data_IF_571408109299
#
_entry.id   IF_571408109299
#
_cell.length_a   1.000
_cell.length_b   1.000
_cell.length_c   1.000
_cell.angle_alpha   90.00
_cell.angle_beta   90.00
_cell.angle_gamma   90.00
#
_symmetry.space_group_name_H-M   'P 1'
#
loop_
_entity.id
_entity.type
_entity.pdbx_description
1 polymer ?
#
# COMPACT_ATOMS: atom_id res chain seq x y z
N UNK A 1 6.43 -2.33 -17.32
CA UNK A 1 6.46 -3.02 -15.43
C UNK A 1 6.94 -4.03 -15.79
N UNK A 2 7.39 -4.47 -15.22
CA UNK A 2 8.03 -5.87 -14.52
C UNK A 2 7.81 -6.17 -13.43
N UNK A 3 7.19 -7.18 -13.84
CA UNK A 3 6.60 -8.03 -11.89
C UNK A 3 7.27 -9.80 -12.06
N UNK A 4 7.79 -9.89 -10.78
CA UNK A 4 8.63 -11.23 -10.37
C UNK A 4 8.69 -11.26 -8.72
N UNK A 5 6.91 -11.02 -8.37
CA UNK A 5 7.02 -10.83 -7.05
C UNK A 5 7.86 -9.61 -6.16
N UNK A 6 8.36 -9.21 -6.96
CA UNK A 6 8.52 -7.25 -6.40
C UNK A 6 8.39 -6.88 -7.90
N UNK A 7 8.46 -5.87 -8.02
CA UNK A 7 8.23 -5.04 -9.71
C UNK A 7 9.60 -3.64 -9.53
N UNK A 8 9.32 -3.70 -10.59
CA UNK A 8 10.19 -2.74 -11.31
C UNK A 8 9.47 -1.63 -12.42
N UNK A 9 9.51 -0.05 -12.26
CA UNK A 9 8.89 0.20 -13.46
C UNK A 9 10.24 1.50 -14.26
N UNK A 10 10.13 2.35 -15.41
CA UNK A 10 10.85 3.13 -15.61
C UNK A 10 10.34 4.66 -14.43
N UNK A 11 11.45 4.78 -14.58
CA UNK A 11 11.91 6.14 -13.57
C UNK A 11 12.14 7.57 -14.81
N UNK A 12 12.73 7.59 -14.71
CA UNK A 12 13.68 8.83 -15.38
C UNK A 12 14.63 8.36 -16.49
N UNK A 13 15.03 8.52 -17.74
CA UNK A 13 16.21 8.11 -18.39
C UNK A 13 17.00 7.43 -17.70
N UNK A 14 17.51 6.28 -17.76
CA UNK A 14 18.24 5.24 -17.30
C UNK A 14 18.25 4.68 -15.71
N UNK A 15 17.10 5.80 -15.43
CA UNK A 15 16.73 5.32 -13.59
C UNK A 15 15.25 4.20 -13.90
N UNK A 16 15.38 3.21 -12.42
CA UNK A 16 14.08 2.50 -12.54
C UNK A 16 13.85 2.92 -10.85
N UNK A 17 12.31 2.71 -10.42
CA UNK A 17 11.88 2.47 -8.88
C UNK A 17 11.31 0.91 -9.06
N UNK A 18 12.35 0.37 -7.80
CA UNK A 18 12.58 -0.99 -7.85
C UNK A 18 11.65 -1.29 -6.27
N UNK A 19 10.55 -1.56 -5.51
CA UNK A 19 9.65 -2.31 -4.92
C UNK A 19 9.20 -3.48 -4.57
N UNK A 20 8.68 -4.14 -3.51
CA UNK A 20 8.66 -3.55 -2.16
C UNK A 20 8.94 -4.47 -1.37
N UNK A 21 9.76 -4.22 -0.60
CA UNK A 21 9.83 -5.19 1.04
C UNK A 21 8.71 -4.57 1.78
N UNK A 22 7.96 -5.53 2.59
CA UNK A 22 7.49 -5.33 3.86
C UNK A 22 8.32 -5.34 5.32
N UNK A 23 8.33 -4.39 6.19
CA UNK A 23 8.41 -4.98 7.80
C UNK A 23 7.45 -4.13 8.32
N UNK A 24 6.54 -5.51 8.67
CA UNK A 24 5.31 -5.62 10.01
C UNK A 24 5.57 -5.12 11.30
N UNK A 25 7.07 -4.97 11.65
CA UNK A 25 7.27 -4.68 13.07
C UNK A 25 8.02 -3.35 13.07
N UNK A 26 8.29 -2.32 12.19
CA UNK A 26 9.00 -1.68 12.02
C UNK A 26 8.18 0.02 11.72
N UNK A 27 7.84 0.95 12.63
CA UNK A 27 6.98 2.54 12.48
C UNK A 27 8.41 3.59 11.98
N UNK A 28 9.72 3.37 12.28
CA UNK A 28 10.62 4.14 11.59
C UNK A 28 10.53 3.96 9.85
N UNK A 29 10.93 5.36 9.86
CA UNK A 29 11.10 5.53 7.88
C UNK A 29 12.43 5.47 8.10
N UNK A 30 13.62 5.16 8.75
CA UNK A 30 14.88 5.07 8.48
C UNK A 30 15.00 3.87 7.07
N UNK A 31 15.90 3.95 6.11
CA UNK A 31 15.80 2.95 4.93
C UNK A 31 17.20 1.76 5.54
N UNK A 32 17.53 0.78 5.16
CA UNK A 32 18.36 -0.26 6.12
C UNK A 32 19.33 -0.99 4.93
N UNK A 33 20.17 -1.03 4.76
CA UNK A 33 20.86 -1.66 3.82
C UNK A 33 20.38 -2.99 3.54
N UNK A 34 19.91 -3.64 4.47
CA UNK A 34 19.65 -5.31 4.52
C UNK A 34 18.57 -5.17 3.04
N UNK A 35 17.49 -4.60 3.88
CA UNK A 35 16.59 -3.81 2.54
C UNK A 35 16.58 -3.93 1.27
N UNK A 36 17.64 -2.42 0.94
CA UNK A 36 18.12 -1.94 -0.23
C UNK A 36 18.62 -3.69 -0.73
N UNK A 37 19.36 -4.28 -0.43
CA UNK A 37 20.37 -5.63 -0.36
C UNK A 37 19.73 -6.53 -1.00
N UNK A 38 18.53 -6.87 -0.47
CA UNK A 38 17.66 -7.70 -0.98
C UNK A 38 16.98 -7.38 -1.91
N UNK A 39 15.96 -6.46 -1.85
CA UNK A 39 15.75 -5.77 -3.70
C UNK A 39 16.16 -5.66 -4.42
N UNK A 40 17.70 -5.42 -4.65
CA UNK A 40 18.95 -5.52 -5.41
C UNK A 40 18.92 -7.43 -6.24
N UNK A 41 19.09 -7.92 -4.90
CA UNK A 41 19.58 -9.14 -5.09
C UNK A 41 18.24 -10.17 -6.12
N UNK A 42 16.75 -9.37 -5.57
CA UNK A 42 15.82 -9.82 -6.14
C UNK A 42 15.91 -9.13 -7.71
N UNK A 43 16.00 -8.11 -7.36
CA UNK A 43 15.72 -7.80 -9.44
C UNK A 43 17.14 -8.33 -10.04
N UNK A 44 18.19 -8.51 -9.50
CA UNK A 44 19.41 -9.48 -10.20
C UNK A 44 19.05 -11.20 -10.82
N UNK A 45 17.92 -11.63 -9.90
CA UNK A 45 17.55 -12.66 -10.02
C UNK A 45 16.43 -12.70 -11.25
N UNK A 46 15.66 -11.68 -11.41
CA UNK A 46 14.71 -11.23 -12.27
C UNK A 46 14.92 -10.65 -13.63
N UNK A 47 15.91 -10.22 -13.60
CA UNK A 47 16.73 -9.34 -15.15
C UNK A 47 18.20 -9.96 -15.17
N UNK A 48 18.80 -10.02 -16.12
CA UNK A 48 19.97 -9.55 -16.41
C UNK A 48 20.55 -8.91 -16.59
N UNK A 49 21.89 -8.79 -16.24
CA UNK A 49 22.58 -7.79 -16.54
C UNK A 49 22.35 -6.33 -15.62
N UNK A 50 22.17 -6.64 -14.61
CA UNK A 50 21.80 -5.48 -13.33
C UNK A 50 23.01 -5.58 -12.26
N UNK A 51 23.88 -6.25 -12.60
CA UNK A 51 24.76 -6.10 -11.78
C UNK A 51 25.63 -4.73 -12.38
N UNK A 52 26.11 -4.48 -13.01
CA UNK A 52 26.70 -2.64 -12.42
C UNK A 52 25.18 -1.64 -12.25
N UNK A 53 23.73 -2.05 -11.85
CA UNK A 53 23.02 -1.08 -11.29
C UNK A 53 23.48 -0.40 -9.87
N UNK A 54 23.38 0.67 -9.24
CA UNK A 54 23.50 1.58 -8.47
C UNK A 54 22.04 1.70 -7.95
N UNK A 55 21.75 1.74 -6.68
CA UNK A 55 21.10 2.87 -5.66
C UNK A 55 21.21 3.98 -5.48
N UNK A 56 20.27 5.05 -6.26
CA UNK A 56 20.47 6.20 -6.10
C UNK A 56 19.86 6.94 -5.13
N UNK A 57 18.58 5.57 -4.32
CA UNK A 57 17.86 6.87 -3.52
C UNK A 57 16.99 5.62 -3.07
N UNK A 58 16.73 5.53 -1.57
CA UNK A 58 16.21 4.33 -1.16
C UNK A 58 15.07 4.83 -0.36
N UNK A 59 13.57 4.93 0.16
CA UNK A 59 12.40 5.35 0.41
C UNK A 59 12.23 4.72 0.79
N UNK A 60 11.48 4.73 1.96
CA UNK A 60 10.81 4.15 3.28
C UNK A 60 9.35 4.90 3.88
N UNK A 61 8.12 4.01 3.98
CA UNK A 61 7.16 4.80 3.55
C UNK A 61 6.20 3.99 4.79
N UNK A 62 5.51 4.59 5.37
CA UNK A 62 4.16 4.28 6.84
C UNK A 62 2.83 3.32 5.44
N UNK A 63 2.50 2.32 5.43
CA UNK A 63 1.27 1.88 4.64
C UNK A 63 0.06 1.60 5.60
N UNK A 64 -1.31 2.48 5.93
CA UNK A 64 -2.13 2.17 6.95
C UNK A 64 -2.64 0.52 6.13
N UNK A 65 -2.60 -0.15 6.92
CA UNK A 65 -3.21 -1.87 7.04
C UNK A 65 -4.06 -2.15 8.38
N UNK A 66 -5.35 -2.07 7.91
CA UNK A 66 -6.11 -2.84 9.22
C UNK A 66 -5.67 -4.63 9.60
N UNK A 67 -5.78 -4.90 10.53
CA UNK A 67 -4.95 -6.35 11.16
C UNK A 67 -5.44 -7.25 10.45
N UNK A 68 -6.83 -7.21 9.97
CA UNK A 68 -7.39 -8.10 8.63
C UNK A 68 -7.09 -7.76 7.33
N UNK A 69 -6.79 -6.93 6.91
CA UNK A 69 -6.06 -6.52 5.38
C UNK A 69 -7.20 -5.63 4.76
N UNK A 70 -8.21 -5.52 5.47
CA UNK A 70 -9.50 -5.10 4.65
C UNK A 70 -9.56 -3.53 4.87
N UNK A 71 -10.44 -2.63 3.95
CA UNK A 71 -10.56 -1.53 4.19
C UNK A 71 -11.10 -1.16 5.31
N UNK A 72 -10.81 0.16 5.76
CA UNK A 72 -12.46 0.43 6.98
C UNK A 72 -12.89 1.79 6.12
N UNK A 73 -14.22 1.41 6.07
CA UNK A 73 -14.94 2.36 5.33
C UNK A 73 -16.27 2.04 6.23
N UNK A 74 -16.99 3.24 6.13
CA UNK A 74 -18.26 3.79 7.00
C UNK A 74 -17.97 4.84 8.38
N UNK A 75 -19.22 5.03 8.99
CA UNK A 75 -19.29 4.95 10.06
C UNK A 75 -18.17 5.19 11.18
N UNK A 76 -18.03 5.79 12.49
CA UNK A 76 -17.19 5.85 13.26
C UNK A 76 -18.24 5.26 14.44
N UNK A 77 -17.54 3.90 14.80
CA UNK A 77 -19.02 3.17 16.04
C UNK A 77 -19.38 4.07 16.80
N UNK A 78 -18.62 5.41 17.76
CA UNK A 78 -19.24 6.10 18.75
C UNK A 78 -19.07 7.30 18.73
N UNK A 79 -18.54 7.77 17.23
CA UNK A 79 -19.01 8.98 17.25
C UNK A 79 -19.47 9.38 15.53
N UNK A 80 -21.08 9.65 15.87
CA UNK A 80 -21.98 9.68 14.50
C UNK A 80 -21.44 10.60 13.71
N UNK A 81 -20.78 11.32 14.11
CA UNK A 81 -20.35 12.58 12.76
C UNK A 81 -19.20 12.43 12.10
N UNK A 82 -18.38 11.16 12.25
CA UNK A 82 -17.06 11.38 11.81
C UNK A 82 -17.18 9.46 11.38
N UNK A 83 -16.39 9.77 9.86
CA UNK A 83 -16.49 8.72 8.94
C UNK A 83 -15.24 8.47 9.15
N UNK A 84 -14.74 6.98 8.69
CA UNK A 84 -13.59 6.42 8.47
C UNK A 84 -13.52 5.99 7.18
N UNK A 85 -12.22 6.52 6.73
CA UNK A 85 -12.24 5.88 4.89
C UNK A 85 -10.42 5.55 5.18
N UNK A 86 -9.60 4.47 5.51
CA UNK A 86 -8.84 4.06 6.01
C UNK A 86 -8.51 2.11 5.40
N UNK A 87 -7.35 2.18 5.90
CA UNK A 87 -6.54 0.73 5.65
C UNK A 87 -6.79 0.46 4.18
N UNK A 88 -6.79 0.82 2.75
CA UNK A 88 -6.28 0.33 1.79
C UNK A 88 -5.28 -0.55 1.59
N UNK A 89 -3.91 -0.53 2.50
CA UNK A 89 -2.85 -1.07 2.34
C UNK A 89 -2.68 -1.27 0.71
N UNK A 90 -1.65 -1.97 0.16
CA UNK A 90 -1.23 -2.19 -1.41
C UNK A 90 -1.87 -1.62 -2.35
N UNK A 91 -3.50 -2.13 -2.50
CA UNK A 91 -4.48 -2.02 -3.35
C UNK A 91 -5.49 -0.55 -3.11
N UNK A 92 -4.63 0.63 -2.53
CA UNK A 92 -5.14 1.63 -2.23
C UNK A 92 -5.51 2.57 -3.36
N UNK A 93 -4.72 2.95 -4.32
CA UNK A 93 -4.82 3.44 -5.77
C UNK A 93 -5.72 2.26 -6.61
N UNK A 94 -5.89 1.28 -6.68
CA UNK A 94 -6.96 -0.04 -7.40
C UNK A 94 -8.23 0.13 -7.11
N UNK A 95 -8.53 0.20 -5.56
CA UNK A 95 -9.95 -0.25 -5.31
C UNK A 95 -10.53 1.29 -4.24
N UNK A 96 -9.34 1.77 -4.27
CA UNK A 96 -10.05 3.55 -3.61
C UNK A 96 -10.95 4.41 -4.12
N UNK A 97 -10.77 4.61 -5.24
CA UNK A 97 -12.11 5.44 -5.96
C UNK A 97 -13.75 4.24 -5.89
N UNK A 98 -13.34 3.10 -6.08
CA UNK A 98 -14.38 2.63 -5.69
C UNK A 98 -15.35 2.32 -4.22
N UNK A 99 -14.82 2.21 -3.19
CA UNK A 99 -15.09 2.67 -1.99
C UNK A 99 -15.17 3.74 -1.47
N UNK A 100 -14.78 5.04 -2.45
CA UNK A 100 -14.78 6.24 -2.17
C UNK A 100 -16.54 6.58 -3.14
N UNK A 101 -16.81 5.86 -3.80
CA UNK A 101 -17.97 6.38 -4.55
C UNK A 101 -18.89 5.31 -3.37
N UNK A 102 -18.91 4.38 -3.19
CA UNK A 102 -19.58 3.54 -2.29
C UNK A 102 -19.71 4.77 -0.95
N UNK A 103 -18.90 5.06 -0.27
CA UNK A 103 -19.43 5.87 1.17
C UNK A 103 -19.61 7.15 0.92
N UNK A 104 -19.89 7.73 -0.17
CA UNK A 104 -20.53 8.93 -0.48
C UNK A 104 -21.84 8.08 -0.95
N UNK A 105 -22.32 7.08 -1.59
CA UNK A 105 -23.75 6.86 -2.13
C UNK A 105 -24.03 6.52 -0.42
N UNK A 106 -23.60 5.78 0.18
CA UNK A 106 -23.86 5.71 2.00
C UNK A 106 -24.40 6.68 2.05
N UNK A 107 -23.56 7.91 2.41
CA UNK A 107 -23.92 9.10 2.96
C UNK A 107 -24.96 9.75 2.74
N UNK A 108 -25.43 9.34 1.22
CA UNK A 108 -26.38 10.30 0.88
C UNK A 108 -27.76 9.21 0.39
N UNK A 109 -28.07 8.04 1.40
CA UNK A 109 -28.91 7.55 2.09
C UNK A 109 -29.33 6.47 0.61
N UNK A 110 -28.17 6.63 -0.22
CA UNK A 110 -28.22 5.81 -1.47
C UNK A 110 -28.47 3.80 -1.68
N UNK A 111 -27.12 3.52 -0.25
CA UNK A 111 -26.71 2.34 -0.54
C UNK A 111 -26.50 1.71 0.85
N UNK A 112 -25.85 0.90 1.60
CA UNK A 112 -25.93 0.59 2.61
C UNK A 112 -24.03 0.06 2.37
N UNK A 113 -23.27 0.26 3.75
CA UNK A 113 -22.10 -0.33 2.98
C UNK A 113 -21.94 -1.82 3.31
N UNK A 114 -21.00 -2.41 2.83
CA UNK A 114 -21.11 -4.24 2.95
C UNK A 114 -19.98 -4.51 4.74
N UNK A 115 -20.71 -5.17 5.34
CA UNK A 115 -20.31 -5.16 6.83
C UNK A 115 -18.69 -5.78 6.73
N UNK A 116 -17.82 -6.23 5.91
CA UNK A 116 -17.18 -6.22 5.35
C UNK A 116 -15.80 -5.09 5.69
N UNK A 117 -16.83 -4.17 5.70
CA UNK A 117 -15.51 -2.62 5.47
C UNK A 117 -15.97 -1.86 6.80
N UNK A 118 -16.99 -2.38 7.37
CA UNK A 118 -17.09 -1.74 8.73
C UNK A 118 -16.40 -1.51 9.76
N UNK A 119 -16.35 -0.08 9.87
CA UNK A 119 -14.78 -0.14 11.10
C UNK A 119 -15.15 -0.47 12.37
N UNK A 120 -16.04 -1.12 13.04
CA UNK A 120 -16.71 -1.85 14.19
C UNK A 120 -16.02 -3.04 14.23
N UNK A 121 -15.60 -3.95 13.16
CA UNK A 121 -15.08 -5.05 13.00
C UNK A 121 -13.44 -5.05 13.71
N UNK A 122 -12.91 -3.05 13.84
CA UNK A 122 -11.62 -3.33 14.34
C UNK A 122 -11.32 -2.74 15.92
N UNK A 123 -12.56 -2.87 16.37
CA UNK A 123 -12.68 -2.60 18.24
C UNK A 123 -12.56 -3.55 18.59
#
# INVERSE_FOLDING_TARGET
ILNFGKWTLPAQPGSWRLGASYEWNRTDLDPTPETRDFLMASLSQATPNTEKSKTVRHDVGLRPVSKDRRPAVGPHPTISCLHVFNGLGTRGVLIGPRWAQLLCDSLSGKTQLPDIVNPDRLI
#
